data_IF_635038303677
#
_entry.id   IF_635038303677
#
_cell.length_a   1.000
_cell.length_b   1.000
_cell.length_c   1.000
_cell.angle_alpha   90.00
_cell.angle_beta   90.00
_cell.angle_gamma   90.00
#
_symmetry.space_group_name_H-M   'P 1'
#
loop_
_entity.id
_entity.type
_entity.pdbx_description
1 polymer ?
#
# COMPACT_ATOMS: atom_id res chain seq x y z
N UNK A 1 -5.15 6.16 -4.78
CA UNK A 1 -4.57 5.15 -5.21
C UNK A 1 -6.20 4.32 -5.71
N UNK A 2 -7.27 4.71 -5.04
CA UNK A 2 -8.83 4.22 -5.40
C UNK A 2 -9.26 5.00 -7.03
N UNK A 3 -10.04 4.35 -7.34
CA UNK A 3 -11.03 5.14 -8.65
C UNK A 3 -12.22 5.53 -7.87
N UNK A 4 -12.40 6.90 -8.70
CA UNK A 4 -13.14 7.81 -7.94
C UNK A 4 -14.78 8.05 -7.71
N UNK A 5 -15.03 6.48 -8.15
CA UNK A 5 -16.53 5.64 -7.43
C UNK A 5 -16.62 4.74 -6.72
N UNK A 6 -15.24 5.19 -5.63
CA UNK A 6 -14.87 3.74 -4.78
C UNK A 6 -15.23 4.76 -3.31
N UNK A 7 -15.71 3.74 -2.49
CA UNK A 7 -16.33 4.10 -0.91
C UNK A 7 -14.99 3.64 -0.21
N UNK A 8 -14.53 4.00 0.76
CA UNK A 8 -13.78 3.41 2.25
C UNK A 8 -14.44 4.08 2.85
N UNK A 9 -14.86 2.88 4.22
CA UNK A 9 -15.96 2.96 5.57
C UNK A 9 -14.86 3.59 6.71
N UNK A 10 -13.13 3.95 5.96
CA UNK A 10 -12.43 4.35 6.84
C UNK A 10 -12.37 6.01 6.69
N UNK A 11 -11.96 6.41 8.16
CA UNK A 11 -11.64 7.91 8.28
C UNK A 11 -10.51 8.03 7.48
N UNK A 12 -10.68 10.00 6.69
CA UNK A 12 -9.96 9.86 5.64
C UNK A 12 -8.98 10.45 5.96
N UNK A 13 -7.83 9.68 6.52
CA UNK A 13 -6.80 9.73 6.51
C UNK A 13 -5.79 9.55 5.32
N UNK A 14 -6.39 9.74 3.89
CA UNK A 14 -5.66 8.95 2.68
C UNK A 14 -5.83 10.07 1.74
N UNK A 15 -5.76 11.36 2.25
CA UNK A 15 -5.28 12.59 1.41
C UNK A 15 -3.89 12.60 0.42
N UNK A 16 -3.96 11.94 -0.26
CA UNK A 16 -2.18 11.45 -1.08
C UNK A 16 -2.08 12.82 -2.16
N UNK A 17 -1.18 13.65 -2.18
CA UNK A 17 -1.02 14.45 -3.19
C UNK A 17 -1.27 13.64 -4.68
N UNK A 18 -1.22 14.78 -5.87
CA UNK A 18 -1.45 13.69 -7.25
C UNK A 18 -0.28 13.10 -7.67
N UNK A 19 0.22 12.25 -8.24
CA UNK A 19 1.02 11.23 -8.58
C UNK A 19 1.63 12.34 -9.84
N UNK A 20 3.09 12.25 -9.58
CA UNK A 20 4.12 13.27 -10.91
C UNK A 20 5.03 12.97 -10.80
N UNK A 21 5.64 12.52 -12.12
CA UNK A 21 6.55 12.17 -12.18
C UNK A 21 6.95 10.42 -11.99
N UNK A 22 6.06 9.84 -11.70
CA UNK A 22 5.92 8.77 -11.44
C UNK A 22 5.12 7.56 -12.29
N UNK A 23 5.40 6.77 -12.39
CA UNK A 23 4.29 5.47 -12.42
C UNK A 23 4.80 4.13 -12.38
N UNK A 24 4.31 2.99 -11.95
CA UNK A 24 4.40 1.56 -11.22
C UNK A 24 4.73 1.04 -12.50
N UNK A 25 5.73 0.90 -13.63
CA UNK A 25 6.03 0.23 -14.75
C UNK A 25 7.62 0.55 -14.95
N UNK A 26 7.35 2.36 -15.32
CA UNK A 26 8.74 2.64 -15.58
C UNK A 26 9.60 3.42 -14.18
N UNK A 27 8.73 3.74 -13.20
CA UNK A 27 9.19 4.30 -12.25
C UNK A 27 9.78 5.69 -12.33
N UNK A 28 10.33 6.34 -11.77
CA UNK A 28 10.65 8.05 -11.91
C UNK A 28 11.17 8.41 -13.26
N UNK A 29 10.01 9.25 -14.22
CA UNK A 29 10.32 9.58 -15.32
C UNK A 29 11.22 11.14 -15.48
N UNK A 30 11.29 11.21 -14.44
CA UNK A 30 12.08 12.91 -14.50
C UNK A 30 13.19 13.05 -13.66
N UNK A 31 14.03 13.31 -13.80
CA UNK A 31 15.19 14.28 -12.95
C UNK A 31 14.99 15.26 -12.24
N UNK A 32 13.72 15.71 -12.31
CA UNK A 32 12.96 16.16 -11.13
C UNK A 32 12.96 15.88 -9.87
N UNK A 33 13.69 17.31 -8.66
CA UNK A 33 13.75 16.82 -7.65
C UNK A 33 12.26 16.19 -6.66
N UNK A 34 11.56 17.20 -7.07
CA UNK A 34 10.17 17.34 -6.79
C UNK A 34 8.85 16.44 -7.21
N UNK A 35 8.85 15.18 -6.66
CA UNK A 35 8.02 14.04 -7.33
C UNK A 35 7.07 13.72 -6.32
N UNK A 36 5.98 12.99 -6.71
CA UNK A 36 5.38 12.15 -6.00
C UNK A 36 4.82 11.17 -6.37
N UNK A 37 5.18 9.57 -5.81
CA UNK A 37 5.67 9.59 -4.11
C UNK A 37 6.84 10.28 -4.58
N UNK A 38 7.44 11.03 -3.14
CA UNK A 38 9.19 10.99 -3.29
C UNK A 38 9.95 9.84 -3.19
N UNK A 39 11.13 10.39 -3.72
CA UNK A 39 12.08 9.73 -3.64
C UNK A 39 13.12 9.83 -3.02
N UNK A 40 14.38 9.09 -2.20
CA UNK A 40 15.11 9.10 -1.39
C UNK A 40 16.48 9.63 -2.33
N UNK A 41 17.10 10.80 -2.32
CA UNK A 41 17.97 11.66 -3.07
C UNK A 41 18.94 11.35 -2.49
N UNK A 42 19.28 10.47 -1.25
CA UNK A 42 20.87 10.01 -0.68
C UNK A 42 20.77 8.83 0.31
N UNK A 43 21.24 8.23 0.82
CA UNK A 43 21.29 7.11 1.22
C UNK A 43 22.27 7.71 2.73
N UNK A 44 21.98 6.87 4.07
CA UNK A 44 22.90 7.07 5.17
C UNK A 44 21.28 7.78 6.44
N UNK A 45 22.17 7.55 7.42
CA UNK A 45 20.84 8.08 8.78
C UNK A 45 21.01 9.43 8.30
N UNK A 46 21.99 10.56 8.73
CA UNK A 46 21.88 11.85 8.51
C UNK A 46 20.55 12.44 7.22
N UNK A 47 20.55 11.79 6.22
CA UNK A 47 18.95 11.43 5.06
C UNK A 47 17.94 10.41 5.41
N UNK A 48 17.53 9.77 6.63
CA UNK A 48 16.88 8.77 6.46
C UNK A 48 15.62 9.57 6.74
N UNK A 49 14.50 8.80 6.75
CA UNK A 49 12.99 8.64 7.30
C UNK A 49 12.88 8.88 8.50
N UNK A 50 12.51 10.22 9.41
CA UNK A 50 12.14 9.92 10.71
C UNK A 50 11.09 10.37 11.25
N UNK A 51 10.18 9.55 11.64
CA UNK A 51 8.39 9.75 12.34
C UNK A 51 8.71 9.36 13.74
N UNK A 52 8.15 10.64 14.66
CA UNK A 52 8.05 10.35 15.94
C UNK A 52 6.38 10.44 15.97
N UNK A 53 6.12 9.01 16.17
CA UNK A 53 4.98 8.55 17.09
C UNK A 53 4.40 9.06 18.24
N UNK A 54 3.19 9.79 18.72
CA UNK A 54 3.08 10.20 20.41
C UNK A 54 1.60 9.37 20.32
N UNK A 55 1.40 9.30 21.25
CA UNK A 55 0.39 8.39 21.82
C UNK A 55 -0.20 9.26 23.54
N UNK A 56 -1.92 9.87 23.66
CA UNK A 56 -1.86 9.74 24.98
C UNK A 56 -1.55 9.23 26.07
N UNK A 57 -1.38 9.53 27.55
CA UNK A 57 -1.20 8.00 28.68
C UNK A 57 -2.83 7.85 28.68
N UNK A 58 -3.92 8.86 28.44
CA UNK A 58 -5.10 8.20 28.72
C UNK A 58 -5.88 7.19 27.69
N UNK A 59 -5.31 7.10 26.42
CA UNK A 59 -5.31 6.19 25.45
C UNK A 59 -4.50 4.91 25.12
N UNK A 60 -3.39 4.74 26.43
CA UNK A 60 -3.14 3.56 26.36
C UNK A 60 -3.67 2.56 27.41
N UNK A 61 -4.21 1.66 26.99
CA UNK A 61 -4.86 0.17 27.61
C UNK A 61 -4.28 -0.91 27.91
N UNK A 62 -4.51 -1.29 29.12
CA UNK A 62 -3.03 -2.12 29.74
C UNK A 62 -4.11 -3.75 30.18
N UNK A 63 -5.28 -3.93 29.83
CA UNK A 63 -5.88 -4.47 29.91
C UNK A 63 -6.55 -5.96 28.60
N UNK A 64 -6.18 -4.99 27.72
CA UNK A 64 -6.05 -5.53 26.20
C UNK A 64 -5.72 -6.94 26.08
N UNK A 65 -6.08 -8.45 26.04
CA UNK A 65 -5.31 -9.29 25.74
C UNK A 65 -3.65 -10.20 24.90
N UNK A 66 -3.80 -9.28 24.15
CA UNK A 66 -2.57 -9.05 22.81
C UNK A 66 -1.27 -8.90 23.13
N UNK A 67 -1.10 -7.77 24.52
CA UNK A 67 0.48 -7.88 25.03
C UNK A 67 1.02 -7.28 24.02
N UNK A 68 0.83 -6.38 22.97
CA UNK A 68 1.37 -5.77 22.23
C UNK A 68 0.78 -4.29 22.33
N UNK A 69 2.02 -3.68 23.39
CA UNK A 69 1.16 -2.26 23.37
C UNK A 69 2.60 -1.38 22.61
N UNK A 70 2.11 -0.63 21.54
CA UNK A 70 2.62 0.42 20.68
C UNK A 70 2.00 0.51 19.53
N UNK A 71 3.18 0.85 18.37
CA UNK A 71 2.44 1.04 16.70
C UNK A 71 3.00 -0.30 16.30
N UNK A 72 2.04 -0.57 15.23
CA UNK A 72 2.55 -1.27 14.17
C UNK A 72 2.40 -0.53 12.48
N UNK A 73 3.88 -0.90 12.06
CA UNK A 73 4.12 -0.28 10.84
C UNK A 73 4.40 -1.48 10.02
N UNK A 74 3.80 -1.00 8.72
CA UNK A 74 4.53 -1.41 7.48
C UNK A 74 4.98 -0.48 6.52
N UNK A 75 5.99 -1.29 5.66
CA UNK A 75 6.41 -1.03 4.75
C UNK A 75 6.31 -2.09 3.10
N UNK A 76 5.26 -1.30 2.38
CA UNK A 76 4.84 -1.62 1.44
C UNK A 76 5.35 -0.43 -0.19
N UNK A 77 4.69 -1.30 -1.38
CA UNK A 77 5.11 -0.47 -2.42
C UNK A 77 3.48 0.74 -2.51
N UNK A 78 4.17 2.22 -3.26
CA UNK A 78 3.34 3.24 -2.93
C UNK A 78 1.94 3.21 -3.36
N UNK A 79 1.80 2.04 -4.33
CA UNK A 79 0.53 1.55 -4.98
C UNK A 79 -0.22 0.21 -4.68
N UNK A 80 0.38 -0.22 -3.49
CA UNK A 80 -0.25 -0.76 -2.62
C UNK A 80 -1.31 -0.89 -1.38
N UNK A 81 -2.47 -1.50 -1.66
CA UNK A 81 -3.26 -1.37 -0.35
C UNK A 81 -2.07 -1.50 1.08
N UNK A 82 -2.45 -1.06 1.90
CA UNK A 82 -1.57 -1.18 3.20
C UNK A 82 -2.32 -1.78 4.13
N UNK A 83 -2.22 -3.47 4.04
CA UNK A 83 -2.71 -3.96 4.98
C UNK A 83 -1.45 -4.37 5.58
N UNK A 84 -2.15 -4.11 7.15
CA UNK A 84 -1.43 -4.04 8.67
C UNK A 84 -1.93 -4.73 9.60
N UNK A 85 -2.81 -5.65 8.91
CA UNK A 85 -2.99 -7.21 9.66
C UNK A 85 -2.10 -8.19 9.81
N UNK A 86 -1.63 -8.48 8.37
CA UNK A 86 -0.30 -9.71 8.62
C UNK A 86 0.81 -9.54 8.12
N UNK A 87 1.55 -8.62 7.91
CA UNK A 87 2.70 -8.14 7.71
C UNK A 87 3.21 -6.91 8.44
N UNK A 88 3.47 -6.19 9.82
CA UNK A 88 3.62 -5.11 9.93
C UNK A 88 4.86 -5.75 11.29
N UNK A 89 5.93 -4.96 11.20
CA UNK A 89 6.76 -4.62 13.07
C UNK A 89 6.29 -3.73 14.27
N UNK A 90 6.32 -4.35 14.84
CA UNK A 90 6.02 -3.48 15.95
C UNK A 90 7.03 -2.39 16.50
N UNK A 91 6.61 -0.97 17.03
CA UNK A 91 7.29 -0.36 17.58
C UNK A 91 6.61 -0.18 19.30
N UNK A 92 7.38 -0.49 19.95
CA UNK A 92 6.94 -0.36 21.42
C UNK A 92 6.74 1.07 22.01
N UNK A 93 6.14 1.82 22.36
CA UNK A 93 5.82 2.61 22.92
C UNK A 93 7.11 3.27 23.94
N UNK A 94 7.49 4.62 23.77
CA UNK A 94 8.87 4.84 24.10
C UNK A 94 10.24 4.38 24.32
N UNK A 95 10.05 3.42 22.80
CA UNK A 95 11.36 2.96 22.71
C UNK A 95 12.02 3.81 20.97
N UNK A 96 12.64 3.85 20.66
CA UNK A 96 12.91 3.82 19.53
C UNK A 96 13.90 2.78 18.67
N UNK A 97 12.85 2.67 17.17
CA UNK A 97 13.21 1.51 16.44
C UNK A 97 14.32 1.85 15.21
N UNK A 98 14.82 1.74 14.87
CA UNK A 98 16.03 2.52 13.22
C UNK A 98 15.86 1.09 12.44
N UNK A 99 15.43 0.84 11.25
CA UNK A 99 15.35 0.07 10.43
C UNK A 99 16.61 0.04 9.58
N UNK A 100 17.10 -0.74 8.37
CA UNK A 100 17.56 -0.56 7.02
C UNK A 100 17.18 -1.21 6.43
N UNK A 101 16.54 -0.20 5.07
CA UNK A 101 15.84 -0.88 4.17
C UNK A 101 16.54 -1.17 2.83
N UNK A 102 16.37 -2.04 2.25
CA UNK A 102 17.19 -2.69 1.64
C UNK A 102 16.30 -3.08 0.21
N UNK A 103 15.29 -2.65 -0.60
CA UNK A 103 14.44 -3.23 -1.41
C UNK A 103 14.97 -3.78 -2.78
N UNK A 104 14.39 -4.83 -3.22
CA UNK A 104 14.38 -5.86 -3.84
C UNK A 104 13.64 -5.78 -4.34
N UNK A 105 13.77 -5.75 -6.20
CA UNK A 105 12.94 -5.11 -7.94
C UNK A 105 13.38 -5.87 -8.57
N UNK A 106 12.30 -6.80 -9.35
CA UNK A 106 12.43 -7.53 -10.33
C UNK A 106 11.35 -6.40 -11.10
N UNK A 107 11.71 -6.22 -12.81
CA UNK A 107 11.53 -5.89 -13.62
C UNK A 107 11.43 -7.26 -14.58
N UNK A 108 10.66 -6.87 -15.43
CA UNK A 108 10.21 -7.77 -16.63
C UNK A 108 11.17 -7.45 -17.93
N UNK A 109 11.43 -7.87 -18.76
CA UNK A 109 12.28 -7.23 -19.69
C UNK A 109 11.35 -7.50 -21.04
N UNK A 110 11.80 -6.45 -22.02
CA UNK A 110 10.92 -6.22 -23.50
C UNK A 110 10.90 -7.70 -24.22
N UNK A 111 11.74 -8.01 -24.04
CA UNK A 111 11.42 -9.98 -24.60
C UNK A 111 9.77 -10.45 -23.93
N UNK A 112 10.54 -10.53 -23.19
CA UNK A 112 9.38 -11.32 -21.99
C UNK A 112 8.28 -10.29 -22.25
N UNK A 113 7.86 -9.01 -22.36
CA UNK A 113 6.62 -8.50 -22.33
C UNK A 113 5.60 -8.74 -23.37
N UNK A 114 6.30 -9.60 -24.76
CA UNK A 114 5.50 -10.04 -25.71
C UNK A 114 4.94 -11.09 -25.55
N UNK A 115 4.73 -11.89 -24.61
CA UNK A 115 4.09 -13.48 -24.30
C UNK A 115 3.30 -12.49 -23.95
N UNK A 116 2.17 -13.70 -24.48
CA UNK A 116 0.42 -13.81 -23.48
C UNK A 116 0.53 -13.78 -22.08
N UNK A 117 -0.31 -13.06 -21.44
CA UNK A 117 -0.25 -13.08 -19.74
C UNK A 117 -0.43 -14.63 -19.32
N UNK A 118 -1.38 -15.30 -19.95
CA UNK A 118 -1.32 -16.86 -19.62
C UNK A 118 -0.15 -17.35 -19.64
N UNK A 119 1.00 -17.34 -20.51
CA UNK A 119 2.13 -17.76 -20.70
C UNK A 119 3.02 -17.63 -19.46
N UNK A 120 3.05 -16.22 -18.48
CA UNK A 120 4.11 -15.54 -17.74
C UNK A 120 3.31 -15.42 -16.60
N UNK A 121 2.34 -15.70 -16.57
CA UNK A 121 1.52 -15.73 -14.86
C UNK A 121 1.72 -14.19 -14.68
N UNK A 122 1.46 -13.34 -14.78
CA UNK A 122 1.62 -11.80 -14.61
C UNK A 122 0.79 -10.88 -15.32
N UNK A 123 0.52 -10.06 -15.27
CA UNK A 123 -0.14 -8.83 -16.08
C UNK A 123 0.17 -7.66 -15.99
N UNK A 124 0.60 -6.69 -17.02
CA UNK A 124 1.01 -5.21 -16.56
C UNK A 124 -0.86 -4.06 -16.77
N UNK A 125 -0.20 -3.00 -16.31
CA UNK A 125 -1.36 -2.30 -16.14
C UNK A 125 -2.47 -2.00 -17.35
N UNK A 126 -1.87 -2.41 -18.67
CA UNK A 126 -2.57 -2.09 -19.73
C UNK A 126 -3.67 -3.48 -20.07
N UNK A 127 -3.51 -4.40 -19.46
CA UNK A 127 -4.23 -5.79 -19.88
C UNK A 127 -5.27 -6.68 -18.75
N UNK A 128 -4.92 -5.45 -17.66
CA UNK A 128 -5.99 -5.98 -16.06
C UNK A 128 -6.42 -4.65 -15.66
N UNK A 129 -7.30 -4.06 -16.11
CA UNK A 129 -7.72 -2.68 -15.29
C UNK A 129 -8.84 -3.74 -13.76
N UNK A 130 -8.15 -2.97 -12.92
CA UNK A 130 -9.54 -3.27 -12.03
C UNK A 130 -10.15 -2.41 -11.41
N UNK A 131 -11.10 -3.19 -10.96
CA UNK A 131 -12.23 -2.24 -10.45
C UNK A 131 -12.57 -1.42 -9.46
N UNK A 132 -12.09 -1.62 -8.84
CA UNK A 132 -11.95 -0.85 -7.18
C UNK A 132 -10.17 0.12 -7.39
N UNK A 133 -9.29 -0.19 -8.24
CA UNK A 133 -7.97 0.36 -7.88
C UNK A 133 -7.33 1.09 -9.44
N UNK A 134 -6.86 2.32 -9.49
CA UNK A 134 -6.20 2.86 -10.51
C UNK A 134 -5.26 2.46 -11.00
N UNK A 135 -4.54 1.52 -10.40
CA UNK A 135 -3.38 1.18 -10.66
C UNK A 135 -3.32 -0.97 -10.35
N UNK A 136 -2.94 -1.81 -11.19
CA UNK A 136 -2.95 -3.09 -11.10
C UNK A 136 -1.54 -3.74 -10.25
N UNK A 137 -1.61 -4.05 -9.13
CA UNK A 137 -0.70 -5.10 -8.46
C UNK A 137 -1.35 -6.46 -8.07
N UNK A 138 -0.20 -7.10 -7.49
CA UNK A 138 -1.05 -8.61 -7.18
C UNK A 138 -1.82 -8.58 -6.39
N UNK A 139 -1.64 -7.42 -4.93
CA UNK A 139 -2.28 -7.31 -3.64
C UNK A 139 -3.41 -6.91 -4.25
N UNK A 140 -3.32 -5.96 -4.46
CA UNK A 140 -4.87 -5.30 -4.91
C UNK A 140 -5.69 -6.01 -5.80
N UNK A 141 -5.35 -6.65 -6.61
CA UNK A 141 -6.40 -7.46 -7.97
C UNK A 141 -6.88 -8.97 -6.27
N UNK A 142 -5.79 -9.13 -5.76
CA UNK A 142 -6.23 -10.71 -4.93
C UNK A 142 -6.91 -9.72 -3.87
N UNK A 143 -7.23 -8.63 -3.01
CA UNK A 143 -7.95 -7.48 -2.44
C UNK A 143 -9.23 -7.38 -3.23
N UNK A 144 -9.58 -7.45 -4.67
CA UNK A 144 -10.29 -7.02 -5.53
C UNK A 144 -11.51 -8.57 -5.94
N UNK A 145 -10.62 -9.34 -5.86
CA UNK A 145 -10.87 -10.98 -6.07
C UNK A 145 -11.75 -11.26 -4.51
N UNK A 146 -11.28 -11.02 -3.15
CA UNK A 146 -11.84 -11.52 -2.26
C UNK A 146 -12.85 -11.01 -1.96
N UNK A 147 -12.92 -9.26 -2.10
CA UNK A 147 -13.94 -8.84 -1.49
C UNK A 147 -15.23 -9.39 -2.36
N UNK A 148 -14.50 -8.98 -4.14
CA UNK A 148 -16.30 -10.12 -4.37
C UNK A 148 -16.64 -11.40 -4.76
N UNK A 149 -15.32 -12.25 -4.29
CA UNK A 149 -16.06 -13.61 -3.42
C UNK A 149 -16.43 -13.29 -2.13
N UNK A 150 -16.39 -12.59 -1.13
CA UNK A 150 -17.26 -12.41 0.49
C UNK A 150 -18.32 -11.82 -0.50
N UNK A 151 -18.67 -10.75 -1.10
CA UNK A 151 -19.93 -10.10 -1.29
C UNK A 151 -20.77 -11.24 -1.88
N UNK A 152 -20.36 -11.78 -2.93
CA UNK A 152 -21.04 -13.00 -3.77
C UNK A 152 -21.73 -13.79 -2.71
N UNK A 153 -20.66 -14.38 -1.52
CA UNK A 153 -21.57 -15.79 -0.58
C UNK A 153 -22.04 -15.04 0.61
N UNK A 154 -22.15 -13.70 0.73
CA UNK A 154 -21.96 -13.17 2.50
C UNK A 154 -22.81 -12.01 2.09
N UNK A 155 -23.38 -11.60 0.92
CA UNK A 155 -24.27 -10.17 0.77
C UNK A 155 -23.67 -9.08 1.18
N UNK A 156 -22.73 -8.73 1.97
CA UNK A 156 -21.99 -7.55 2.31
C UNK A 156 -20.13 -8.11 2.25
N UNK A 157 -19.65 -6.91 2.09
CA UNK A 157 -18.27 -6.58 2.68
C UNK A 157 -17.12 -6.31 3.50
N UNK A 158 -16.38 -7.05 4.22
CA UNK A 158 -15.41 -5.49 5.54
C UNK A 158 -15.43 -4.39 5.64
N UNK A 159 -15.60 -4.12 6.34
CA UNK A 159 -14.91 -2.63 6.25
C UNK A 159 -14.00 -1.52 6.08
N UNK A 160 -12.90 -2.70 6.13
CA UNK A 160 -11.97 -2.20 5.25
C UNK A 160 -11.62 -2.87 3.57
N UNK A 161 -12.07 -3.38 3.08
CA UNK A 161 -12.62 -3.62 1.58
C UNK A 161 -13.24 -3.21 1.12
N UNK A 162 -12.83 -2.74 -0.10
CA UNK A 162 -13.56 -1.72 -0.97
C UNK A 162 -14.70 -2.37 -1.46
N UNK A 163 -15.51 -1.11 -1.73
CA UNK A 163 -17.22 -1.51 -2.60
C UNK A 163 -17.30 -0.05 -3.03
N UNK A 164 -18.38 -0.23 -4.12
CA UNK A 164 -18.90 1.13 -4.44
C UNK A 164 -19.63 1.41 -3.81
N UNK A 165 -20.45 3.06 -4.34
CA UNK A 165 -21.15 3.46 -3.82
C UNK A 165 -22.18 2.96 -3.94
N UNK A 166 -23.22 3.15 -2.84
CA UNK A 166 -24.86 2.64 -2.86
C UNK A 166 -25.10 3.69 -3.65
N UNK A 167 -26.11 3.38 -4.95
CA UNK A 167 -27.07 4.45 -5.40
C UNK A 167 -28.19 4.25 -4.77
#
# INVERSE_FOLDING_TARGET
MFRDNVEFNLPDFHSTSQIQHWDVESGFTASQIHTYPQRALRIGQKNAFYVLMKTRKSDIEYECPMGESGYRVILHFPSCYPDVTENHFTVPLGQSVTGVIIPHMIKTSEGVKRFHPQTRDCYFQSERPLKYFKVYTQANCLLECKTNYTLDICGCVGFHMPSKLSE
#
